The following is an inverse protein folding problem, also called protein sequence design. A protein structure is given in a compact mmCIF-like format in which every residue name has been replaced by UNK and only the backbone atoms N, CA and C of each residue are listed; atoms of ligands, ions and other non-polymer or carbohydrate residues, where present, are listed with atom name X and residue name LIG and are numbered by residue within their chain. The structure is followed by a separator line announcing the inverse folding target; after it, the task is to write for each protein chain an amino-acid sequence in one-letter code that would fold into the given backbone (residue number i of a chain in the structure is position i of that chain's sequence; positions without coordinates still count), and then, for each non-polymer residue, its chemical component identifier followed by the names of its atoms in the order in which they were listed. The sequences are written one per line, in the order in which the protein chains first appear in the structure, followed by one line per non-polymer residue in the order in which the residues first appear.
data_IF_488618233387
#
_entry.id   IF_488618233387
#
_cell.length_a   1.000
_cell.length_b   1.000
_cell.length_c   1.000
_cell.angle_alpha   90.00
_cell.angle_beta   90.00
_cell.angle_gamma   90.00
#
_symmetry.space_group_name_H-M   'P 1'
#
loop_
_entity.id
_entity.type
_entity.pdbx_description
1 polymer ?
#
# COMPACT_ATOMS: atom_id res chain seq x y z
N UNK A 1 2.56 14.26 -21.67
CA UNK A 1 3.99 14.13 -21.51
C UNK A 1 4.61 13.84 -20.22
N UNK A 2 4.29 14.79 -19.29
CA UNK A 2 4.09 15.04 -17.82
C UNK A 2 3.81 14.09 -16.77
N UNK A 3 2.73 13.57 -17.13
CA UNK A 3 1.65 12.41 -16.51
C UNK A 3 2.67 11.08 -16.67
N UNK A 4 3.30 10.93 -18.00
CA UNK A 4 3.92 9.70 -17.68
C UNK A 4 5.26 9.78 -16.93
N UNK A 5 5.71 10.91 -17.17
CA UNK A 5 7.21 11.18 -16.23
C UNK A 5 6.79 11.12 -14.85
N UNK A 6 5.99 11.77 -14.35
CA UNK A 6 5.67 11.63 -13.16
C UNK A 6 5.16 10.20 -12.43
N UNK A 7 4.62 9.23 -13.18
CA UNK A 7 4.36 7.67 -13.11
C UNK A 7 5.78 7.10 -12.67
N UNK A 8 6.76 7.12 -13.83
CA UNK A 8 7.78 6.44 -13.65
C UNK A 8 8.79 6.78 -12.39
N UNK A 9 8.65 8.00 -12.31
CA UNK A 9 9.50 8.66 -10.79
C UNK A 9 9.12 7.85 -9.43
N UNK A 10 7.64 7.50 -9.53
CA UNK A 10 7.08 6.72 -8.47
C UNK A 10 7.88 5.20 -8.59
N UNK A 11 8.09 4.41 -9.38
CA UNK A 11 8.68 2.97 -9.46
C UNK A 11 10.10 3.45 -8.43
N UNK A 12 11.47 4.22 -8.51
CA UNK A 12 12.43 4.82 -7.83
C UNK A 12 11.91 5.25 -6.57
N UNK A 13 11.33 6.15 -6.00
CA UNK A 13 10.61 6.25 -5.12
C UNK A 13 10.40 5.44 -4.47
N UNK A 14 9.21 4.12 -4.44
CA UNK A 14 8.53 3.08 -3.86
C UNK A 14 9.57 2.54 -4.09
N UNK A 15 10.94 1.70 -4.77
CA UNK A 15 11.98 0.77 -4.35
C UNK A 15 12.35 1.23 -3.17
N UNK A 16 12.75 2.91 -3.39
CA UNK A 16 14.07 3.05 -1.78
C UNK A 16 12.84 3.28 -0.91
N UNK A 17 11.44 3.51 -0.77
CA UNK A 17 10.98 3.27 0.81
C UNK A 17 11.15 2.04 0.96
N UNK A 18 11.12 0.91 0.04
CA UNK A 18 10.75 -0.42 1.13
C UNK A 18 12.70 -0.86 1.02
N UNK A 19 13.52 -0.85 0.19
CA UNK A 19 15.09 -0.70 0.94
C UNK A 19 14.78 -0.23 2.18
N UNK A 20 14.35 1.09 2.63
CA UNK A 20 14.60 1.88 3.94
C UNK A 20 13.58 0.76 4.97
N UNK A 21 12.64 0.33 4.49
CA UNK A 21 11.75 -0.87 5.22
C UNK A 21 12.68 -2.02 5.95
N UNK A 22 13.06 -2.17 5.16
CA UNK A 22 14.15 -3.76 4.37
C UNK A 22 15.11 -3.98 5.37
N UNK A 23 15.95 -2.64 5.51
CA UNK A 23 17.48 -2.03 6.01
C UNK A 23 17.06 -1.83 7.68
N UNK A 24 16.06 -1.27 8.13
CA UNK A 24 15.71 -1.58 9.74
C UNK A 24 15.38 -2.99 10.03
N UNK A 25 14.76 -3.41 9.29
CA UNK A 25 15.01 -5.19 9.26
C UNK A 25 16.40 -5.98 9.25
N UNK A 26 17.07 -5.54 9.22
CA UNK A 26 18.60 -6.03 9.34
C UNK A 26 18.98 -6.79 7.92
N UNK A 27 18.38 -5.98 6.62
CA UNK A 27 18.47 -6.44 5.24
C UNK A 27 19.45 -5.75 5.09
N UNK A 28 20.74 -5.68 4.19
CA UNK A 28 22.01 -4.98 3.55
C UNK A 28 21.33 -5.11 1.99
N UNK A 29 20.01 -4.08 1.23
CA UNK A 29 19.28 -4.43 -0.17
C UNK A 29 19.30 -3.02 -0.52
N UNK A 30 20.00 -3.06 -1.51
CA UNK A 30 20.14 -1.60 -2.52
C UNK A 30 18.32 -1.41 -3.23
N UNK A 31 18.67 -0.56 -3.48
CA UNK A 31 16.83 -0.29 -4.26
C UNK A 31 17.30 -0.58 -5.46
N UNK A 32 18.37 -0.33 -6.01
CA UNK A 32 18.49 -0.93 -7.68
C UNK A 32 17.96 -2.39 -8.03
N UNK A 33 17.83 -3.13 -7.04
CA UNK A 33 17.72 -4.26 -6.87
C UNK A 33 16.21 -4.81 -6.81
N UNK A 34 16.18 -3.96 -5.74
CA UNK A 34 14.33 -3.74 -5.43
C UNK A 34 13.52 -3.19 -6.58
N UNK A 35 14.18 -2.63 -7.75
CA UNK A 35 13.47 -1.90 -8.36
C UNK A 35 13.28 -3.23 -9.54
N UNK A 36 14.12 -3.77 -9.95
CA UNK A 36 13.73 -5.02 -10.75
C UNK A 36 12.49 -5.90 -10.09
N UNK A 37 12.87 -6.18 -8.54
CA UNK A 37 11.90 -7.26 -7.91
C UNK A 37 10.62 -6.66 -7.86
N UNK A 38 10.57 -5.20 -8.20
CA UNK A 38 9.15 -4.27 -7.96
C UNK A 38 8.53 -4.65 -9.57
N UNK A 39 9.03 -4.89 -10.07
CA UNK A 39 8.69 -4.28 -11.52
C UNK A 39 8.21 -6.24 -12.07
N UNK A 40 9.21 -6.68 -11.35
CA UNK A 40 8.21 -8.52 -11.78
C UNK A 40 7.30 -8.49 -10.73
N UNK A 41 7.17 -7.80 -9.51
CA UNK A 41 6.05 -8.35 -8.33
C UNK A 41 4.64 -7.87 -9.51
N UNK A 42 5.03 -6.29 -9.83
CA UNK A 42 3.66 -6.09 -10.81
C UNK A 42 3.45 -6.60 -11.62
N UNK A 43 4.65 -6.99 -12.87
CA UNK A 43 4.25 -8.49 -14.27
C UNK A 43 2.98 -9.51 -13.18
N UNK A 44 3.42 -10.14 -11.91
CA UNK A 44 2.98 -10.74 -11.77
C UNK A 44 1.81 -10.32 -11.04
N UNK A 45 1.19 -9.42 -10.57
CA UNK A 45 0.06 -8.56 -10.43
C UNK A 45 -1.10 -8.30 -11.07
N UNK A 46 -0.03 -8.33 -12.48
CA UNK A 46 -1.26 -8.07 -13.81
C UNK A 46 -2.11 -9.88 -14.64
N UNK A 47 -1.08 -10.48 -13.81
CA UNK A 47 -1.39 -12.14 -13.97
C UNK A 47 -2.05 -12.93 -13.11
N UNK A 48 -1.98 -12.24 -11.85
CA UNK A 48 -2.30 -13.21 -10.75
C UNK A 48 -3.26 -12.72 -9.59
N UNK A 49 -4.45 -12.89 -10.00
CA UNK A 49 -5.51 -12.44 -9.03
C UNK A 49 -5.17 -12.48 -7.21
N UNK A 50 -5.83 -11.19 -6.28
CA UNK A 50 -5.58 -10.69 -4.91
C UNK A 50 -4.46 -10.69 -4.24
N UNK A 51 -3.71 -9.98 -5.76
CA UNK A 51 -2.40 -8.96 -5.18
C UNK A 51 -0.94 -10.30 -4.70
N UNK A 52 -1.10 -11.14 -5.44
CA UNK A 52 0.14 -12.38 -5.06
C UNK A 52 1.65 -12.08 -5.28
N UNK A 53 1.60 -11.15 -6.19
CA UNK A 53 2.78 -10.63 -6.41
C UNK A 53 3.47 -9.33 -4.94
N UNK A 54 2.60 -9.21 -4.75
CA UNK A 54 3.18 -8.32 -3.02
C UNK A 54 3.60 -10.09 -2.23
N UNK A 55 3.50 -11.32 -2.24
CA UNK A 55 3.87 -12.50 -1.78
C UNK A 55 5.18 -12.77 -2.50
N UNK A 56 5.24 -12.50 -3.91
CA UNK A 56 6.12 -13.35 -4.90
C UNK A 56 7.42 -12.18 -4.05
N UNK A 57 6.85 -10.79 -4.51
CA UNK A 57 8.27 -10.24 -4.51
C UNK A 57 8.93 -9.80 -2.69
N UNK A 58 8.03 -10.67 -2.11
CA UNK A 58 8.82 -11.03 -0.36
C UNK A 58 9.69 -12.63 -0.72
N UNK A 59 8.88 -13.80 -1.68
CA UNK A 59 9.84 -15.01 -1.69
C UNK A 59 11.29 -14.24 -2.50
N UNK A 60 11.26 -13.86 -3.42
CA UNK A 60 12.07 -13.25 -4.47
C UNK A 60 13.32 -12.49 -3.07
N UNK A 61 12.72 -12.00 -2.57
CA UNK A 61 14.45 -10.70 -1.65
C UNK A 61 14.35 -12.26 -0.64
N UNK A 62 13.47 -13.23 -0.25
CA UNK A 62 14.07 -13.98 0.74
C UNK A 62 15.13 -15.36 -0.16
N UNK A 63 14.74 -15.39 -1.73
CA UNK A 63 15.71 -16.28 -2.32
C UNK A 63 17.62 -15.24 -2.68
N UNK A 64 17.27 -14.21 -2.91
CA UNK A 64 18.29 -13.25 -3.23
C UNK A 64 18.95 -12.35 -2.14
N UNK A 65 18.55 -12.34 -1.00
CA UNK A 65 19.20 -11.80 0.03
C UNK A 65 19.24 -12.46 1.24
N UNK A 66 18.21 -13.80 1.36
CA UNK A 66 18.87 -14.94 2.73
C UNK A 66 17.81 -14.27 3.83
N UNK A 67 16.81 -12.97 3.87
CA UNK A 67 15.73 -12.36 4.26
C UNK A 67 14.54 -13.50 4.97
N UNK A 68 14.33 -13.62 5.87
CA UNK A 68 13.44 -14.96 6.20
C UNK A 68 11.61 -14.28 5.62
N UNK A 69 10.50 -15.26 4.86
CA UNK A 69 9.91 -14.49 4.00
C UNK A 69 8.50 -14.12 5.35
N UNK A 70 8.80 -14.53 6.29
CA UNK A 70 7.94 -14.08 7.24
C UNK A 70 7.99 -12.79 7.89
N UNK A 71 9.26 -12.18 7.67
CA UNK A 71 9.76 -11.25 8.06
C UNK A 71 10.08 -10.40 7.09
N UNK A 72 9.98 -10.19 5.53
CA UNK A 72 9.32 -9.64 4.36
C UNK A 72 8.21 -9.27 4.59
N UNK A 73 7.13 -10.68 4.64
CA UNK A 73 5.64 -10.21 4.74
C UNK A 73 5.20 -8.92 6.03
N UNK A 74 5.69 -9.12 6.78
CA UNK A 74 5.69 -8.58 8.20
C UNK A 74 5.97 -6.93 7.59
N UNK A 75 6.93 -6.61 7.04
CA UNK A 75 7.85 -5.21 6.16
C UNK A 75 6.64 -4.86 5.17
N UNK A 76 5.89 -6.08 4.39
CA UNK A 76 5.14 -5.34 3.67
C UNK A 76 3.79 -5.18 4.36
N UNK A 77 2.97 -5.91 5.42
CA UNK A 77 1.92 -5.25 6.15
C UNK A 77 2.56 -3.90 6.80
N UNK A 78 3.27 -3.64 7.05
CA UNK A 78 3.88 -2.31 7.65
C UNK A 78 3.67 -0.99 6.68
N UNK A 79 4.33 -1.74 5.38
CA UNK A 79 4.09 -0.36 4.44
C UNK A 79 2.66 -0.46 3.55
N UNK A 80 1.99 -1.23 4.22
CA UNK A 80 0.28 -1.01 3.70
C UNK A 80 -0.43 -0.69 4.42
N UNK A 81 0.28 -0.53 6.10
CA UNK A 81 -0.41 0.11 7.01
C UNK A 81 -0.35 1.80 7.28
N UNK A 82 0.85 1.88 6.75
CA UNK A 82 1.27 3.56 6.27
C UNK A 82 0.79 4.17 4.77
N UNK A 83 0.31 3.05 4.16
CA UNK A 83 -0.20 3.75 2.80
C UNK A 83 -1.56 3.78 2.66
N UNK A 84 -2.41 3.00 3.97
CA UNK A 84 -4.11 3.34 4.27
C UNK A 84 -3.95 4.80 4.77
N UNK A 85 -3.23 4.65 5.70
CA UNK A 85 -3.26 5.83 6.93
C UNK A 85 -2.86 7.16 5.92
N UNK A 86 -1.73 7.59 4.92
CA UNK A 86 -1.41 8.39 4.80
C UNK A 86 -2.80 8.76 3.84
N UNK A 87 -3.31 7.42 2.98
CA UNK A 87 -4.84 7.63 2.17
C UNK A 87 -5.70 7.76 3.01
N UNK A 88 -5.79 8.14 4.15
CA UNK A 88 -7.04 8.25 5.07
C UNK A 88 -6.81 9.52 5.52
N UNK A 89 -5.84 10.01 5.42
CA UNK A 89 -5.26 11.15 6.03
C UNK A 89 -5.59 12.71 4.68
N UNK A 90 -5.27 11.95 3.53
CA UNK A 90 -5.32 12.32 2.47
C UNK A 90 -6.74 12.67 1.65
N UNK A 91 -7.88 11.50 2.10
CA UNK A 91 -9.10 11.25 1.88
C UNK A 91 -10.25 12.17 2.83
N UNK A 92 -9.46 12.67 3.74
CA UNK A 92 -10.35 13.74 5.15
C UNK A 92 -9.99 15.07 4.90
N UNK A 93 -8.75 15.09 4.67
CA UNK A 93 -8.13 16.26 4.21
C UNK A 93 -8.49 16.92 2.59
N UNK A 94 -8.82 15.98 1.95
CA UNK A 94 -8.77 16.59 0.57
C UNK A 94 -10.05 16.44 0.33
N UNK A 95 -10.85 15.85 0.97
CA UNK A 95 -12.72 15.74 1.06
C UNK A 95 -12.95 16.91 1.51
N UNK A 96 -12.38 17.36 3.01
CA UNK A 96 -13.05 18.82 3.61
C UNK A 96 -12.32 19.83 2.77
N UNK A 97 -11.24 20.09 2.10
CA UNK A 97 -11.13 21.26 1.27
C UNK A 97 -11.73 21.19 0.16
N UNK A 98 -12.40 20.31 -0.62
CA UNK A 98 -12.75 20.14 -1.76
C UNK A 98 -14.31 20.70 -1.57
N UNK A 99 -15.12 20.17 -0.84
CA UNK A 99 -16.15 20.00 -0.27
C UNK A 99 -17.25 20.40 0.93
N UNK A 100 -16.17 21.31 1.57
CA UNK A 100 -16.02 22.05 3.26
C UNK A 100 -16.89 20.89 3.70
N UNK A 101 -18.02 21.95 4.54
CA UNK A 101 -18.43 20.83 5.99
C UNK A 101 -20.07 20.19 5.12
N UNK A 102 -20.18 20.24 3.62
CA UNK A 102 -21.41 19.76 2.98
C UNK A 102 -20.78 18.05 3.00
N UNK A 103 -21.47 17.49 3.50
CA UNK A 103 -21.37 15.91 3.62
C UNK A 103 -22.22 15.32 2.65
N UNK A 104 -22.38 15.58 1.56
CA UNK A 104 -22.98 14.73 0.63
C UNK A 104 -22.77 13.40 0.76
N UNK A 105 -24.40 12.44 0.83
CA UNK A 105 -24.38 11.20 1.68
C UNK A 105 -23.44 10.44 0.68
N UNK A 106 -23.57 10.86 -0.54
CA UNK A 106 -22.19 9.60 -1.46
C UNK A 106 -21.20 9.40 -0.79
N UNK A 107 -20.39 10.51 -0.02
CA UNK A 107 -19.34 10.51 0.57
C UNK A 107 -18.63 9.66 1.43
N UNK A 108 -20.03 9.51 2.20
CA UNK A 108 -20.23 8.51 3.53
C UNK A 108 -19.73 7.50 3.14
N UNK A 109 -20.06 6.71 2.44
CA UNK A 109 -19.59 5.21 1.85
C UNK A 109 -17.66 5.25 1.92
N UNK A 110 -17.13 6.27 1.13
CA UNK A 110 -16.06 6.07 1.01
C UNK A 110 -15.40 6.42 1.97
N UNK A 111 -15.93 7.62 3.31
CA UNK A 111 -15.66 7.24 4.54
C UNK A 111 -15.37 6.43 5.16
N UNK A 112 -16.49 5.50 5.31
CA UNK A 112 -17.14 3.92 6.11
C UNK A 112 -15.81 3.38 5.72
N UNK A 113 -15.95 2.76 4.47
CA UNK A 113 -15.12 2.18 3.92
C UNK A 113 -13.78 2.22 3.98
N UNK A 114 -13.05 3.38 3.99
CA UNK A 114 -11.53 3.47 4.54
C UNK A 114 -11.52 3.35 5.70
N UNK A 115 -12.41 3.89 6.81
CA UNK A 115 -12.14 3.11 8.33
C UNK A 115 -12.38 2.20 8.46
N UNK A 116 -13.40 1.39 7.86
CA UNK A 116 -13.64 -0.17 8.08
C UNK A 116 -12.20 -0.90 7.80
N UNK A 117 -11.52 -0.70 6.62
CA UNK A 117 -10.33 -0.91 6.12
C UNK A 117 -9.66 -0.51 7.08
N UNK A 118 -9.46 0.46 7.39
CA UNK A 118 -8.23 0.65 8.57
C UNK A 118 -8.56 -0.01 9.70
N UNK A 119 -9.64 -0.42 10.71
CA UNK A 119 -9.64 -0.88 11.55
C UNK A 119 -9.53 -2.49 11.38
N UNK A 120 -10.38 -2.68 9.77
CA UNK A 120 -9.85 -4.38 9.73
C UNK A 120 -8.31 -5.30 9.68
N UNK A 121 -7.39 -4.02 9.25
CA UNK A 121 -6.08 -4.20 9.35
C UNK A 121 -5.60 -4.29 10.62
N UNK A 122 -5.95 -3.18 11.39
CA UNK A 122 -5.69 -2.49 12.87
C UNK A 122 -5.81 -4.09 13.98
N UNK A 123 -7.14 -4.55 13.44
CA UNK A 123 -7.67 -5.69 14.16
C UNK A 123 -6.80 -7.18 13.53
N UNK A 124 -6.67 -7.13 12.39
CA UNK A 124 -5.98 -8.38 11.95
C UNK A 124 -4.17 -8.52 12.51
N UNK A 125 -3.81 -6.81 12.56
CA UNK A 125 -2.38 -6.54 13.22
C UNK A 125 -2.40 -6.76 14.93
N UNK A 126 -3.36 -6.84 15.57
CA UNK A 126 -3.77 -7.01 17.07
C UNK A 126 -3.71 -8.25 17.19
N UNK A 127 -4.50 -9.06 16.54
CA UNK A 127 -5.03 -10.49 16.17
C UNK A 127 -3.16 -11.30 16.37
N UNK A 128 -2.78 -10.66 15.02
CA UNK A 128 -1.40 -11.08 15.22
C UNK A 128 -0.40 -10.85 16.13
N UNK A 129 -0.35 -9.83 16.93
CA UNK A 129 0.38 -9.28 17.97
C UNK A 129 0.09 -10.17 19.56
N UNK A 130 -1.44 -10.30 19.57
CA UNK A 130 -1.74 -10.69 20.95
C UNK A 130 -2.18 -11.95 21.08
N UNK A 131 -3.34 -12.38 19.87
CA UNK A 131 -3.61 -13.54 19.89
C UNK A 131 -2.77 -14.62 19.58
N UNK A 132 -2.17 -14.58 18.45
CA UNK A 132 -1.14 -15.61 17.46
C UNK A 132 -0.02 -15.74 18.97
N UNK A 133 1.33 -15.11 20.02
CA UNK A 133 1.55 -15.96 20.50
C UNK A 133 0.97 -16.41 21.55
N UNK A 134 -0.35 -16.02 22.16
CA UNK A 134 -1.03 -16.91 22.99
C UNK A 134 -1.66 -18.42 22.84
N UNK A 135 -2.00 -18.42 21.31
CA UNK A 135 -2.25 -19.80 20.32
C UNK A 135 -1.15 -20.39 20.00
N UNK A 136 -0.04 -19.43 19.82
CA UNK A 136 1.45 -19.90 19.26
C UNK A 136 2.07 -21.03 20.30
N UNK A 137 1.52 -20.93 21.57
CA UNK A 137 2.00 -21.71 22.78
C UNK A 137 1.32 -23.42 22.37
N UNK A 138 0.38 -23.29 22.35
CA UNK A 138 -0.30 -24.66 21.49
C UNK A 138 0.36 -25.16 20.12
N UNK A 139 0.62 -24.16 19.49
CA UNK A 139 1.75 -25.16 18.27
C UNK A 139 2.80 -25.57 18.50
N UNK A 140 3.67 -26.05 17.16
CA UNK A 140 4.90 -26.57 17.19
C UNK A 140 5.84 -25.28 16.96
N UNK A 141 7.18 -25.47 17.13
CA UNK A 141 8.40 -24.18 17.02
C UNK A 141 8.43 -23.68 16.10
N UNK A 142 7.89 -24.40 14.58
CA UNK A 142 8.12 -23.72 13.62
C UNK A 142 7.01 -22.33 13.17
N UNK A 143 5.86 -22.51 13.88
CA UNK A 143 4.57 -21.69 13.50
C UNK A 143 5.13 -20.56 14.45
N UNK A 144 5.71 -20.54 15.46
CA UNK A 144 6.05 -19.74 16.89
C UNK A 144 7.37 -18.71 16.21
N UNK A 145 7.83 -19.28 15.37
CA UNK A 145 9.60 -18.45 14.42
C UNK A 145 8.45 -17.65 13.88
N UNK A 146 7.89 -18.08 12.83
CA UNK A 146 7.15 -17.40 11.80
C UNK A 146 6.23 -16.15 12.25
N UNK A 147 5.41 -16.41 13.54
CA UNK A 147 4.91 -15.45 14.51
C UNK A 147 6.05 -13.98 14.44
N UNK A 148 7.12 -14.78 15.11
CA UNK A 148 8.28 -13.89 16.15
C UNK A 148 8.89 -12.90 14.28
N UNK A 149 9.08 -13.78 13.84
CA UNK A 149 9.93 -13.10 12.69
C UNK A 149 8.80 -11.48 11.54
N UNK A 150 7.46 -12.41 11.72
CA UNK A 150 6.74 -11.14 11.38
C UNK A 150 6.65 -10.38 12.28
N UNK A 151 6.21 -10.33 13.48
CA UNK A 151 6.24 -9.61 14.44
C UNK A 151 7.39 -8.44 14.60
N UNK A 152 8.62 -8.91 14.23
CA UNK A 152 9.69 -8.22 14.15
C UNK A 152 9.90 -7.57 12.70
N UNK A 153 9.12 -7.99 11.46
CA UNK A 153 9.76 -7.15 10.77
C UNK A 153 8.07 -6.15 10.59
N UNK A 154 7.25 -5.99 11.42
CA UNK A 154 6.47 -4.89 11.15
C UNK A 154 7.01 -3.78 12.40
N UNK A 155 7.18 -4.36 13.70
CA UNK A 155 7.73 -3.36 14.51
C UNK A 155 9.57 -2.78 14.21
N UNK A 156 10.11 -3.76 13.62
CA UNK A 156 11.35 -2.74 13.09
C UNK A 156 10.96 -1.65 11.74
N UNK A 157 9.67 -2.24 10.99
CA UNK A 157 9.45 -1.20 10.06
C UNK A 157 8.72 -0.09 10.45
N UNK A 158 8.26 0.09 11.62
CA UNK A 158 8.09 1.56 12.39
C UNK A 158 8.89 2.29 12.92
N UNK A 159 10.21 1.42 13.12
CA UNK A 159 11.39 2.62 13.25
C UNK A 159 11.64 3.41 11.90
N UNK A 160 11.49 3.22 10.94
CA UNK A 160 12.03 3.53 9.83
C UNK A 160 10.57 4.75 9.39
N UNK A 161 10.07 4.73 10.18
CA UNK A 161 8.64 5.72 10.26
C UNK A 161 8.95 7.51 9.94
N UNK A 162 9.89 7.95 10.28
CA UNK A 162 10.91 9.04 9.66
C UNK A 162 11.19 9.30 8.36
N UNK A 163 11.58 8.05 7.84
CA UNK A 163 11.92 8.22 6.17
C UNK A 163 11.24 7.81 5.52
N UNK A 164 10.41 6.87 5.89
CA UNK A 164 8.97 5.98 4.80
C UNK A 164 8.09 7.00 5.40
N UNK A 165 7.81 7.37 6.14
CA UNK A 165 6.28 8.48 6.26
C UNK A 165 6.19 9.19 4.74
N UNK A 166 7.42 10.12 4.84
CA UNK A 166 7.68 11.46 4.04
C UNK A 166 7.16 10.74 2.58
N UNK A 167 8.20 9.88 2.43
CA UNK A 167 8.31 9.05 1.06
C UNK A 167 7.19 8.63 0.83
N UNK A 168 6.09 8.48 1.61
CA UNK A 168 5.14 8.19 1.28
C UNK A 168 4.06 9.08 0.71
N UNK A 169 4.17 10.04 1.35
CA UNK A 169 3.26 11.16 1.24
C UNK A 169 4.04 12.02 -0.36
N UNK A 170 5.18 11.46 -0.30
CA UNK A 170 5.52 12.12 -1.87
C UNK A 170 5.59 10.88 -2.75
N UNK A 171 4.89 9.62 -2.47
CA UNK A 171 4.42 8.86 -3.64
C UNK A 171 2.77 9.13 -3.98
N UNK A 172 2.16 9.48 -3.04
CA UNK A 172 0.89 9.87 -3.22
C UNK A 172 0.31 11.31 -3.88
N UNK A 173 1.41 12.31 -3.43
CA UNK A 173 1.74 13.23 -4.06
C UNK A 173 1.81 13.24 -5.61
N UNK A 174 2.80 12.37 -6.19
CA UNK A 174 2.90 12.11 -7.29
C UNK A 174 1.65 11.46 -7.96
N UNK A 175 1.30 10.17 -7.53
CA UNK A 175 0.10 9.93 -8.35
C UNK A 175 -1.21 10.65 -8.33
N UNK A 176 -1.36 12.28 -6.98
CA UNK A 176 -2.25 12.84 -7.53
C UNK A 176 -1.90 13.83 -8.75
N UNK A 177 -0.96 13.95 -8.67
CA UNK A 177 -0.18 14.84 -9.94
C UNK A 177 -0.33 13.96 -10.99
N UNK A 178 -0.34 12.61 -11.43
CA UNK A 178 -0.43 11.95 -12.67
C UNK A 178 -1.76 11.92 -12.61
N UNK A 179 -2.45 11.62 -12.29
CA UNK A 179 -4.11 12.18 -12.13
C UNK A 179 -4.66 13.20 -12.47
N UNK A 180 -4.28 14.42 -11.66
CA UNK A 180 -3.97 15.95 -12.50
C UNK A 180 -4.04 16.11 -13.82
N UNK A 181 -2.33 16.02 -14.20
CA UNK A 181 -2.05 15.82 -16.19
C UNK A 181 -2.89 15.33 -17.13
N UNK A 182 -3.41 13.87 -16.37
CA UNK A 182 -4.33 12.96 -16.88
C UNK A 182 -5.66 13.44 -17.13
N UNK A 183 -6.42 14.19 -16.18
CA UNK A 183 -7.30 15.24 -16.34
C UNK A 183 -7.74 16.19 -17.14
N UNK A 184 -6.30 16.89 -16.73
CA UNK A 184 -6.21 17.97 -17.88
C UNK A 184 -5.68 17.83 -19.32
N UNK A 185 -5.77 16.97 -19.48
CA UNK A 185 -5.09 16.37 -20.95
C UNK A 185 -6.73 15.89 -21.50
N UNK A 186 -7.31 15.72 -20.49
CA UNK A 186 -8.99 15.41 -21.18
C UNK A 186 -9.68 16.70 -20.88
N UNK A 187 -9.26 17.46 -21.20
CA UNK A 187 -9.63 18.91 -21.03
C UNK A 187 -11.10 18.82 -19.48
N UNK A 188 -10.55 18.35 -18.73
CA UNK A 188 -11.23 18.54 -17.37
C UNK A 188 -11.04 19.29 -16.22
N UNK A 189 -11.29 20.27 -15.92
CA UNK A 189 -10.94 21.40 -15.44
C UNK A 189 -11.21 21.26 -13.61
N UNK A 190 -10.83 20.58 -12.84
CA UNK A 190 -10.79 19.84 -11.61
C UNK A 190 -9.87 20.55 -10.93
N UNK A 191 -10.40 21.39 -9.60
CA UNK A 191 -9.45 22.09 -8.80
C UNK A 191 -8.92 20.61 -7.76
N UNK A 192 -7.27 21.10 -7.80
CA UNK A 192 -6.41 20.14 -6.94
C UNK A 192 -6.69 19.53 -5.72
N UNK A 193 -7.90 19.38 -4.98
CA UNK A 193 -8.46 18.89 -3.69
C UNK A 193 -9.37 17.92 -3.86
N UNK A 194 -10.16 18.64 -5.36
CA UNK A 194 -10.97 17.15 -6.16
C UNK A 194 -10.69 16.18 -6.74
N UNK A 195 -8.84 16.89 -7.44
CA UNK A 195 -7.96 15.78 -8.32
C UNK A 195 -7.65 14.71 -7.28
N UNK A 196 -7.06 15.11 -5.77
CA UNK A 196 -6.90 14.49 -4.73
C UNK A 196 -7.57 13.27 -4.07
N UNK A 197 -8.78 14.30 -3.83
CA UNK A 197 -9.79 13.17 -3.32
C UNK A 197 -10.49 11.98 -4.18
N UNK A 198 -10.57 12.44 -5.67
CA UNK A 198 -10.36 11.39 -6.66
C UNK A 198 -9.62 10.42 -6.85
N UNK A 199 -8.20 10.61 -6.55
CA UNK A 199 -7.55 9.83 -6.64
C UNK A 199 -6.99 8.42 -5.72
N UNK A 200 -7.72 9.36 -4.14
CA UNK A 200 -8.22 8.99 -3.11
C UNK A 200 -8.74 7.85 -2.67
N UNK A 201 -9.78 8.32 -3.50
CA UNK A 201 -11.24 7.50 -3.04
C UNK A 201 -10.96 6.27 -4.27
N UNK A 202 -10.48 6.65 -5.66
CA UNK A 202 -9.85 5.81 -6.16
C UNK A 202 -9.64 4.32 -5.57
N UNK A 203 -8.17 4.86 -5.18
CA UNK A 203 -7.08 4.01 -4.70
C UNK A 203 -7.90 3.28 -3.35
N UNK A 204 -8.49 3.56 -2.17
CA UNK A 204 -9.51 2.83 -2.18
C UNK A 204 -10.37 1.53 -2.15
N UNK A 205 -11.00 2.07 -3.53
CA UNK A 205 -12.05 1.11 -4.05
C UNK A 205 -11.22 -0.45 -4.68
N UNK A 206 -10.14 0.22 -5.40
CA UNK A 206 -9.34 -0.66 -5.57
C UNK A 206 -8.68 -1.25 -4.37
N UNK A 207 -8.60 -1.08 -3.35
CA UNK A 207 -8.57 -2.11 -2.73
C UNK A 207 -7.99 -3.41 -1.91
N UNK A 208 -9.89 -3.36 -2.53
CA UNK A 208 -10.27 -4.41 -2.19
C UNK A 208 -10.28 -5.55 -3.17
N UNK A 209 -9.33 -6.03 -3.44
CA UNK A 209 -9.17 -7.09 -4.80
C UNK A 209 -10.22 -8.01 -4.54
N UNK A 210 -11.38 -8.23 -4.90
CA UNK A 210 -12.26 -9.25 -5.04
C UNK A 210 -12.09 -9.53 -6.47
N UNK A 211 -10.93 -9.10 -7.08
CA UNK A 211 -10.92 -9.62 -8.94
C UNK A 211 -9.52 -9.21 -9.40
N UNK A 212 -8.85 -9.93 -10.77
CA UNK A 212 -8.03 -9.78 -10.99
C UNK A 212 -7.73 -8.60 -11.83
N UNK A 213 -6.96 -7.62 -11.50
CA UNK A 213 -6.90 -6.32 -11.94
C UNK A 213 -7.90 -5.52 -12.10
N UNK A 214 -9.15 -6.16 -11.83
CA UNK A 214 -10.07 -5.25 -11.97
C UNK A 214 -11.37 -5.57 -13.06
N UNK A 215 -10.51 -6.47 -13.36
CA UNK A 215 -11.95 -7.27 -14.06
C UNK A 215 -12.97 -7.84 -13.71
N UNK A 216 -14.31 -7.35 -14.27
CA UNK A 216 -15.64 -8.02 -13.35
C UNK A 216 -16.14 -6.68 -13.13
N UNK A 217 -15.48 -5.59 -12.14
CA UNK A 217 -16.01 -4.19 -12.25
C UNK A 217 -16.36 -3.16 -12.95
N UNK A 218 -15.33 -3.19 -13.78
CA UNK A 218 -15.11 -2.43 -15.14
C UNK A 218 -16.87 -2.69 -15.94
N UNK A 219 -16.67 -4.27 -16.31
CA UNK A 219 -17.82 -4.87 -16.96
C UNK A 219 -19.23 -4.64 -16.58
N UNK A 220 -19.22 -4.68 -15.57
CA UNK A 220 -20.79 -4.33 -14.17
C UNK A 220 -20.27 -2.44 -14.62
N UNK A 221 -19.54 -1.32 -15.05
CA UNK A 221 -19.93 -0.33 -15.03
C UNK A 221 -20.14 0.22 -16.56
N UNK A 222 -20.30 -0.78 -17.33
CA UNK A 222 -19.90 -0.52 -18.55
C UNK A 222 -22.30 -1.09 -19.24
N UNK A 223 -22.22 -1.69 -18.53
CA UNK A 223 -23.71 -2.38 -18.85
C UNK A 223 -24.69 -1.49 -17.31
#
# INVERSE_FOLDING_TARGET
MLALLVYYATFPLRSWRWSVLLRTSGARVSWRDLLRILFLGWFVNCIVPAKLGDLYRSFLVKQRFGVSLSRTVGVVVAERLLDLLVVFVLLIVGGYVAFGRTFLPDLRVVYLTGAALLVAILVALVAVYWVAPRLARFFPREVRRIGRLFREGVLHSFRALPVAGPLTVIIWSCEALRLFFVLTALGLDLPLSGVVFVAVATSLLTTVPLTPAGFGFVEIAMV
#
